data_IF_259751156418
#
_entry.id   IF_259751156418
#
_cell.length_a   1.000
_cell.length_b   1.000
_cell.length_c   1.000
_cell.angle_alpha   90.00
_cell.angle_beta   90.00
_cell.angle_gamma   90.00
#
_symmetry.space_group_name_H-M   'P 1'
#
loop_
_entity.id
_entity.type
_entity.pdbx_description
1 polymer ?
#
# COMPACT_ATOMS: atom_id res chain seq x y z
N UNK A 1 -11.82 9.03 -12.73
CA UNK A 1 -10.50 9.30 -12.99
C UNK A 1 -10.13 8.10 -11.58
N UNK A 2 -8.76 7.39 -11.95
CA UNK A 2 -8.39 6.22 -10.91
C UNK A 2 -6.98 7.68 -10.42
N UNK A 3 -7.03 7.52 -9.12
CA UNK A 3 -6.24 7.80 -8.96
C UNK A 3 -5.04 7.37 -7.61
N UNK A 4 -4.15 8.10 -6.90
CA UNK A 4 -3.01 7.58 -5.84
C UNK A 4 -2.71 9.51 -5.33
N UNK A 5 -2.59 9.26 -3.97
CA UNK A 5 -2.18 10.86 -3.65
C UNK A 5 -0.72 10.45 -3.62
N UNK A 6 -0.55 12.42 -3.44
CA UNK A 6 0.83 12.26 -3.76
C UNK A 6 1.96 11.99 -2.48
N UNK A 7 1.16 12.09 -1.54
CA UNK A 7 1.62 10.89 -0.16
C UNK A 7 1.98 9.68 -0.43
N UNK A 8 1.33 8.92 -0.93
CA UNK A 8 1.85 7.37 -1.24
C UNK A 8 3.16 7.20 -2.39
N UNK A 9 3.28 8.45 -3.23
CA UNK A 9 4.37 8.29 -3.92
C UNK A 9 5.35 8.74 -3.48
N UNK A 10 5.45 9.85 -2.31
CA UNK A 10 6.64 10.28 -1.75
C UNK A 10 6.89 8.87 -0.78
N UNK A 11 6.19 8.31 -0.29
CA UNK A 11 6.55 7.18 0.66
C UNK A 11 7.50 6.49 -0.18
N UNK A 12 7.05 5.47 -1.84
CA UNK A 12 7.76 4.20 -2.90
C UNK A 12 9.29 5.59 -3.31
N UNK A 13 9.10 6.85 -3.09
CA UNK A 13 10.47 7.34 -3.32
C UNK A 13 11.32 7.49 -2.14
N UNK A 14 10.96 7.77 -0.99
CA UNK A 14 11.49 7.58 0.19
C UNK A 14 11.89 6.07 0.56
N UNK A 15 10.94 5.15 0.22
CA UNK A 15 11.84 3.86 0.35
C UNK A 15 13.02 3.14 -1.19
N UNK A 16 12.46 3.64 -2.08
CA UNK A 16 13.68 3.54 -2.98
C UNK A 16 14.90 4.16 -2.64
N UNK A 17 14.89 6.03 -2.12
CA UNK A 17 16.27 6.80 -1.60
C UNK A 17 16.93 5.81 -0.86
N UNK A 18 16.01 5.07 0.59
CA UNK A 18 16.91 4.27 1.51
C UNK A 18 17.28 2.98 0.74
N UNK A 19 16.62 2.14 -0.18
CA UNK A 19 17.77 1.05 -0.55
C UNK A 19 18.64 1.88 -1.49
N UNK A 20 19.34 3.06 -1.27
CA UNK A 20 20.29 3.79 -1.61
C UNK A 20 20.83 4.23 -3.48
N UNK A 21 19.32 3.82 -3.97
CA UNK A 21 18.59 4.29 -5.12
C UNK A 21 18.36 5.90 -5.49
N UNK A 22 18.31 5.89 -6.91
CA UNK A 22 18.50 7.26 -7.32
C UNK A 22 17.15 7.52 -7.87
N UNK A 23 16.33 8.10 -7.32
CA UNK A 23 15.25 9.10 -7.34
C UNK A 23 14.88 9.50 -8.80
N UNK A 24 15.62 10.26 -9.10
CA UNK A 24 15.79 11.05 -10.62
C UNK A 24 15.61 9.47 -11.48
N UNK A 25 16.58 8.78 -11.49
CA UNK A 25 16.63 7.80 -12.23
C UNK A 25 15.20 6.95 -12.65
N UNK A 26 14.87 6.29 -11.31
CA UNK A 26 13.59 6.03 -11.53
C UNK A 26 12.72 6.97 -12.23
N UNK A 27 12.18 8.28 -11.80
CA UNK A 27 11.12 9.00 -12.65
C UNK A 27 11.51 8.62 -13.78
N UNK A 28 12.76 9.35 -14.39
CA UNK A 28 13.36 9.06 -16.24
C UNK A 28 13.01 7.91 -16.94
N UNK A 29 12.94 6.61 -15.75
CA UNK A 29 12.83 4.91 -16.48
C UNK A 29 11.20 5.07 -16.53
N UNK A 30 10.33 5.35 -15.26
CA UNK A 30 8.50 5.75 -15.07
C UNK A 30 8.36 6.36 -16.55
N UNK A 31 8.75 7.47 -17.28
CA UNK A 31 8.62 8.34 -17.58
C UNK A 31 7.96 9.13 -16.99
N UNK A 32 7.75 9.97 -16.31
CA UNK A 32 7.61 10.90 -15.46
C UNK A 32 8.19 11.86 -14.98
N UNK A 33 7.71 12.57 -15.18
CA UNK A 33 8.49 14.67 -14.65
C UNK A 33 8.22 14.56 -13.65
N UNK A 34 9.52 15.29 -13.02
CA UNK A 34 9.76 15.30 -11.80
C UNK A 34 8.61 16.39 -10.86
N UNK A 35 8.38 17.70 -11.96
CA UNK A 35 7.35 18.56 -11.74
C UNK A 35 6.27 17.81 -11.14
N UNK A 36 5.43 16.79 -11.44
CA UNK A 36 4.30 16.26 -10.45
C UNK A 36 4.40 16.14 -8.93
N UNK A 37 5.51 16.35 -8.81
CA UNK A 37 6.05 16.10 -7.02
C UNK A 37 5.99 17.68 -6.26
N UNK A 38 6.03 18.23 -7.20
CA UNK A 38 5.80 20.18 -6.46
C UNK A 38 4.61 20.48 -5.72
N UNK A 39 3.95 19.85 -5.85
CA UNK A 39 2.42 19.96 -5.65
C UNK A 39 2.10 19.02 -5.01
N UNK A 40 1.89 18.73 -3.74
CA UNK A 40 1.10 17.91 -2.25
C UNK A 40 -0.07 17.59 -2.65
N UNK A 41 -0.95 18.24 -3.48
CA UNK A 41 -2.38 18.18 -2.94
C UNK A 41 -2.56 17.48 -4.39
N UNK A 42 -1.83 17.45 -5.34
CA UNK A 42 -1.88 16.39 -6.56
C UNK A 42 -2.32 15.07 -6.59
N UNK A 43 -3.32 14.75 -7.13
CA UNK A 43 -3.57 13.48 -7.85
C UNK A 43 -3.00 13.06 -9.02
N UNK A 44 -2.12 11.80 -8.50
CA UNK A 44 -1.35 11.57 -8.95
C UNK A 44 -1.94 10.42 -10.44
N UNK A 45 -2.06 10.25 -11.83
CA UNK A 45 -3.00 9.30 -12.75
C UNK A 45 -2.56 7.68 -11.96
N UNK A 46 -3.43 7.28 -12.03
CA UNK A 46 -2.80 5.68 -11.57
C UNK A 46 -1.82 5.13 -12.37
N UNK A 47 -1.81 5.44 -13.61
CA UNK A 47 -1.06 4.70 -14.65
C UNK A 47 0.33 5.37 -14.85
N UNK A 48 0.52 6.46 -14.09
CA UNK A 48 1.75 6.67 -14.03
C UNK A 48 2.05 6.29 -12.94
N UNK A 49 1.40 6.01 -11.78
CA UNK A 49 1.70 5.43 -10.07
C UNK A 49 2.15 3.91 -11.01
N UNK A 50 1.76 3.03 -11.37
CA UNK A 50 2.19 1.87 -11.99
C UNK A 50 3.21 2.24 -12.98
N UNK A 51 3.35 3.25 -13.48
CA UNK A 51 5.06 2.85 -14.44
C UNK A 51 6.11 3.34 -13.14
N UNK A 52 5.88 3.96 -12.55
CA UNK A 52 6.81 4.23 -11.00
C UNK A 52 6.77 3.18 -10.62
N UNK A 53 6.00 2.12 -9.98
CA UNK A 53 5.91 0.78 -9.26
C UNK A 53 6.80 -0.21 -10.38
N UNK A 54 6.48 -0.20 -11.26
CA UNK A 54 6.95 -1.22 -12.78
C UNK A 54 8.48 -0.93 -12.47
N UNK A 55 9.00 -0.10 -12.40
CA UNK A 55 10.54 0.50 -12.70
C UNK A 55 11.14 0.72 -11.42
N UNK A 56 10.56 0.34 -10.25
CA UNK A 56 11.08 0.97 -8.80
C UNK A 56 11.02 -1.16 -8.67
N UNK A 57 10.46 -1.84 -9.07
CA UNK A 57 10.43 -3.44 -8.83
C UNK A 57 11.36 -3.74 -9.95
N UNK A 58 11.90 -3.31 -11.01
CA UNK A 58 12.62 -3.30 -11.80
C UNK A 58 14.10 -3.44 -11.23
N UNK A 59 14.23 -2.05 -11.13
CA UNK A 59 15.47 -1.43 -10.20
C UNK A 59 15.73 -1.84 -9.29
N UNK A 60 15.15 -2.51 -7.98
CA UNK A 60 15.85 -3.02 -6.98
C UNK A 60 15.81 -4.86 -7.09
N UNK A 61 15.26 -5.52 -8.57
CA UNK A 61 15.09 -6.70 -8.28
C UNK A 61 14.40 -7.86 -7.16
N UNK A 62 13.68 -6.82 -6.78
CA UNK A 62 13.19 -7.70 -5.05
C UNK A 62 11.57 -7.94 -5.60
N UNK A 63 11.40 -9.57 -5.66
CA UNK A 63 9.85 -10.64 -6.06
C UNK A 63 9.25 -9.91 -4.79
N UNK A 64 9.36 -9.47 -4.14
CA UNK A 64 8.70 -9.50 -2.64
C UNK A 64 8.13 -7.67 -2.44
N UNK A 65 8.74 -6.91 -3.38
CA UNK A 65 8.97 -5.41 -2.94
C UNK A 65 7.95 -4.92 -2.45
N UNK A 66 6.15 -5.18 -2.85
CA UNK A 66 5.21 -4.96 -2.08
C UNK A 66 5.17 -5.32 -0.50
N UNK A 67 5.67 -6.70 0.07
CA UNK A 67 5.34 -7.11 0.97
C UNK A 67 6.49 -6.40 1.79
N UNK A 68 8.12 -6.39 1.53
CA UNK A 68 8.98 -5.53 2.14
C UNK A 68 8.77 -4.19 2.61
N UNK A 69 8.09 -3.59 1.25
CA UNK A 69 7.90 -2.04 1.26
C UNK A 69 6.70 -1.76 2.77
N UNK A 70 5.70 -2.40 2.40
CA UNK A 70 4.72 -2.82 3.26
C UNK A 70 4.66 -2.93 5.18
N UNK A 71 5.78 -3.78 5.06
CA UNK A 71 6.38 -4.14 6.39
C UNK A 71 7.18 -2.93 7.01
N UNK A 72 7.66 -2.88 6.17
CA UNK A 72 8.81 -1.03 6.78
C UNK A 72 8.05 0.30 6.80
N UNK A 73 6.38 0.06 6.46
CA UNK A 73 5.92 1.54 6.97
C UNK A 73 5.62 2.14 8.19
N UNK A 74 6.15 3.00 8.70
CA UNK A 74 6.02 4.40 9.71
C UNK A 74 4.20 4.37 9.80
N UNK A 75 3.72 4.92 10.49
CA UNK A 75 2.54 6.01 10.26
C UNK A 75 2.85 7.36 9.37
N UNK A 76 3.62 7.85 9.30
CA UNK A 76 3.78 9.04 8.58
C UNK A 76 3.59 8.79 7.25
N UNK A 77 4.55 7.18 6.74
CA UNK A 77 4.56 6.77 5.36
C UNK A 77 3.11 6.90 4.93
N UNK A 78 1.96 6.55 5.81
CA UNK A 78 0.58 6.51 5.17
C UNK A 78 -0.44 7.59 5.29
N UNK A 79 0.64 9.05 5.14
CA UNK A 79 -0.29 10.12 5.42
C UNK A 79 -1.13 10.73 6.14
N UNK A 80 -1.90 11.09 6.47
CA UNK A 80 -3.20 11.27 7.68
C UNK A 80 -3.50 10.08 8.08
N UNK A 81 -3.77 9.35 6.46
CA UNK A 81 -4.78 8.02 7.29
C UNK A 81 -4.15 6.93 8.17
N UNK A 82 -2.64 7.15 8.32
CA UNK A 82 -1.60 6.23 9.06
C UNK A 82 -1.77 7.44 10.54
N UNK A 83 -1.78 8.00 10.30
CA UNK A 83 -2.13 8.82 11.91
C UNK A 83 -3.65 8.76 12.53
N UNK A 84 -4.43 9.04 11.71
CA UNK A 84 -5.99 8.80 12.21
C UNK A 84 -5.72 7.06 12.47
N UNK A 85 -5.26 6.31 12.10
CA UNK A 85 -5.33 4.77 12.23
C UNK A 85 -4.52 4.34 13.56
N UNK A 86 -2.83 5.11 13.87
CA UNK A 86 -2.30 4.90 15.34
C UNK A 86 -3.28 5.75 16.18
N UNK A 87 -3.75 6.92 15.94
CA UNK A 87 -4.55 7.54 16.92
C UNK A 87 -5.62 6.23 17.45
N UNK A 88 -5.75 5.26 16.67
CA UNK A 88 -7.15 4.65 17.47
C UNK A 88 -6.93 3.79 18.75
N UNK A 89 -7.69 3.62 19.29
CA UNK A 89 -7.60 2.99 20.70
C UNK A 89 -7.59 1.08 20.33
N UNK A 90 -8.03 0.94 19.59
CA UNK A 90 -8.42 -0.55 19.07
C UNK A 90 -8.10 -0.55 17.63
N UNK A 91 -7.65 -2.38 17.22
CA UNK A 91 -7.64 -2.33 16.06
C UNK A 91 -8.98 -2.49 15.31
N UNK A 92 -10.19 -2.74 16.04
CA UNK A 92 -11.06 -2.61 15.38
C UNK A 92 -11.71 -1.19 15.11
N UNK A 93 -11.32 -0.22 15.49
CA UNK A 93 -11.86 1.09 15.55
C UNK A 93 -10.71 1.88 14.34
N UNK A 94 -9.40 0.91 14.00
CA UNK A 94 -8.42 1.28 13.00
C UNK A 94 -9.06 0.84 11.81
N UNK A 95 -9.52 -0.43 11.82
CA UNK A 95 -10.17 -1.30 10.91
C UNK A 95 -11.17 -0.68 9.73
N UNK A 96 -12.01 0.12 10.69
CA UNK A 96 -13.41 0.84 10.47
C UNK A 96 -13.14 1.67 9.88
N UNK A 97 -12.17 2.95 10.26
CA UNK A 97 -11.53 3.95 9.93
C UNK A 97 -10.72 3.53 8.52
N UNK A 98 -9.45 2.81 8.46
CA UNK A 98 -8.93 2.51 6.94
C UNK A 98 -10.17 2.71 5.80
N UNK A 99 -11.48 1.92 6.30
CA UNK A 99 -12.51 1.71 5.42
C UNK A 99 -13.40 3.38 4.62
N UNK A 100 -13.44 4.27 6.28
CA UNK A 100 -13.75 5.20 6.01
C UNK A 100 -12.83 6.46 4.96
N UNK A 101 -11.42 6.39 5.47
CA UNK A 101 -10.69 7.22 5.19
C UNK A 101 -9.96 6.65 4.18
N UNK A 102 -9.85 5.20 3.60
CA UNK A 102 -9.07 5.25 2.35
C UNK A 102 -8.93 6.06 1.02
N UNK A 103 -9.94 6.77 0.69
CA UNK A 103 -9.85 7.78 -0.26
C UNK A 103 -9.72 9.10 -0.06
N UNK A 104 -9.23 9.29 1.17
CA UNK A 104 -7.83 10.22 1.29
C UNK A 104 -6.68 9.81 0.46
N UNK A 105 -6.56 8.71 0.35
CA UNK A 105 -4.95 8.10 -0.12
C UNK A 105 -5.00 7.62 -1.93
N UNK A 106 -6.43 7.22 -1.94
CA UNK A 106 -6.41 6.18 -3.52
C UNK A 106 -7.75 5.96 -3.58
N UNK A 107 -8.12 6.26 -4.78
CA UNK A 107 -9.61 6.09 -5.33
C UNK A 107 -10.01 4.30 -5.97
N UNK A 108 -9.15 3.75 -6.00
CA UNK A 108 -9.17 2.36 -6.27
C UNK A 108 -9.90 1.30 -6.18
N UNK A 109 -9.98 1.43 -4.55
CA UNK A 109 -10.66 0.03 -4.25
C UNK A 109 -11.59 0.50 -3.10
N UNK A 110 -12.56 -0.16 -2.36
CA UNK A 110 -13.22 0.30 -1.05
C UNK A 110 -12.65 -0.89 0.12
N UNK A 111 -12.67 -0.61 1.18
CA UNK A 111 -12.62 -1.34 2.07
C UNK A 111 -13.31 -1.11 3.08
N UNK A 112 -13.44 -2.55 3.90
CA UNK A 112 -14.73 -2.97 4.72
C UNK A 112 -14.34 -3.74 5.79
N UNK A 113 -14.72 -3.44 7.24
CA UNK A 113 -14.61 -4.61 8.62
C UNK A 113 -15.87 -4.85 8.11
N UNK A 114 -16.15 -6.35 8.07
CA UNK A 114 -17.10 -7.35 8.28
C UNK A 114 -17.05 -8.05 9.89
N UNK A 115 -17.90 -8.53 10.83
CA UNK A 115 -17.77 -9.13 12.10
C UNK A 115 -18.64 -10.37 11.47
N UNK A 116 -17.84 -11.54 11.78
CA UNK A 116 -19.22 -12.18 11.93
C UNK A 116 -18.66 -13.47 12.82
N UNK A 117 -19.86 -13.08 13.96
CA UNK A 117 -19.50 -14.27 15.42
C UNK A 117 -18.20 -13.34 16.15
N UNK A 118 -17.33 -14.55 16.24
CA UNK A 118 -15.54 -13.94 16.90
C UNK A 118 -14.57 -13.84 16.23
N UNK A 119 -15.27 -13.29 14.54
CA UNK A 119 -14.08 -13.65 13.53
C UNK A 119 -14.43 -11.93 13.00
N UNK A 120 -13.49 -11.25 12.51
CA UNK A 120 -13.54 -10.03 11.65
C UNK A 120 -12.74 -10.71 9.90
N UNK A 121 -13.15 -9.73 9.24
CA UNK A 121 -12.34 -10.10 7.85
C UNK A 121 -12.92 -8.80 7.32
N UNK A 122 -11.27 -8.18 6.67
CA UNK A 122 -10.99 -6.53 6.38
C UNK A 122 -10.77 -7.46 4.78
N UNK A 123 -12.10 -6.53 4.13
CA UNK A 123 -12.33 -6.87 2.54
C UNK A 123 -12.08 -5.83 1.92
N UNK A 124 -11.03 -6.07 0.83
CA UNK A 124 -10.70 -4.51 -0.48
C UNK A 124 -11.10 -5.06 -1.86
N UNK A 125 -12.34 -4.17 -2.05
CA UNK A 125 -12.98 -4.11 -3.31
C UNK A 125 -12.45 -3.16 -4.44
N UNK A 126 -12.22 -4.13 -5.07
CA UNK A 126 -11.66 -2.92 -6.31
C UNK A 126 -12.71 -2.38 -6.95
N UNK A 127 -12.49 -1.47 -7.24
CA UNK A 127 -13.94 -0.59 -7.78
C UNK A 127 -13.71 -0.86 -9.67
N UNK A 128 -12.32 -1.11 -10.37
CA UNK A 128 -12.42 -1.64 -11.54
C UNK A 128 -10.92 -2.62 -11.51
N UNK A 129 -11.13 -3.99 -12.27
CA UNK A 129 -9.91 -4.26 -12.74
C UNK A 129 -8.60 -3.31 -13.77
N UNK A 130 -7.49 -3.79 -13.36
CA UNK A 130 -6.37 -2.89 -13.65
C UNK A 130 -5.20 -3.52 -14.01
N UNK A 131 -5.21 -4.27 -15.38
CA UNK A 131 -4.28 -4.89 -15.65
C UNK A 131 -2.47 -4.26 -15.37
N UNK A 132 -1.96 -4.54 -14.70
CA UNK A 132 -0.45 -4.06 -14.63
C UNK A 132 -0.04 -5.39 -14.08
N UNK A 133 1.34 -5.37 -14.33
CA UNK A 133 2.76 -6.10 -13.59
C UNK A 133 2.47 -6.17 -12.20
N UNK A 134 2.97 -4.82 -12.02
CA UNK A 134 3.04 -4.25 -9.90
C UNK A 134 1.65 -4.51 -9.53
N UNK A 135 0.61 -4.87 -10.06
CA UNK A 135 -1.03 -5.29 -9.19
C UNK A 135 -0.69 -6.35 -7.82
N UNK A 136 0.14 -7.57 -8.16
CA UNK A 136 0.32 -8.14 -7.19
C UNK A 136 1.11 -7.74 -6.17
N UNK A 137 2.21 -6.81 -6.18
CA UNK A 137 3.17 -5.98 -5.10
C UNK A 137 2.35 -4.52 -4.62
N UNK A 138 1.16 -4.92 -5.38
CA UNK A 138 0.57 -3.74 -4.79
C UNK A 138 -0.07 -4.01 -3.70
N UNK A 139 -0.75 -5.05 -4.16
CA UNK A 139 -2.10 -6.13 -3.16
C UNK A 139 -0.67 -6.16 -1.51
N UNK A 140 0.65 -7.30 -1.80
CA UNK A 140 1.39 -7.62 -1.00
C UNK A 140 1.38 -6.25 -0.08
N UNK A 141 1.68 -5.12 -0.54
CA UNK A 141 2.24 -3.62 0.55
C UNK A 141 0.98 -3.42 1.06
N UNK A 142 -0.68 -3.61 0.57
CA UNK A 142 -2.15 -3.05 1.38
C UNK A 142 -1.83 -4.14 2.38
N UNK A 143 -1.80 -5.50 2.11
CA UNK A 143 -2.20 -6.70 3.25
C UNK A 143 -1.06 -6.82 4.12
N UNK A 144 0.77 -6.51 4.16
CA UNK A 144 1.51 -6.33 4.67
C UNK A 144 1.86 -5.49 5.83
N UNK A 145 1.08 -3.81 4.99
CA UNK A 145 0.95 -2.46 5.77
C UNK A 145 -0.20 -2.77 6.86
N UNK A 146 -1.36 -3.37 6.50
CA UNK A 146 -1.96 -3.32 7.29
C UNK A 146 -2.06 -4.17 8.30
N UNK A 147 -1.06 -5.63 7.74
CA UNK A 147 -1.07 -6.29 8.82
C UNK A 147 0.12 -5.74 9.76
N UNK A 148 1.40 -5.25 9.69
CA UNK A 148 1.78 -4.36 10.51
C UNK A 148 1.36 -3.32 11.73
N UNK A 149 0.18 -2.33 11.01
CA UNK A 149 -0.60 -1.79 11.95
C UNK A 149 -1.30 -2.21 12.67
N UNK A 150 -2.07 -3.47 12.37
CA UNK A 150 -2.69 -4.42 13.05
C UNK A 150 -1.50 -4.67 14.16
N UNK A 151 -0.53 -5.33 14.37
CA UNK A 151 0.16 -5.68 15.14
C UNK A 151 1.11 -4.66 16.43
N UNK A 152 1.17 -3.41 15.37
CA UNK A 152 1.42 -2.24 16.15
C UNK A 152 0.53 -1.72 17.60
N UNK A 153 -0.59 -1.96 16.77
CA UNK A 153 -2.20 -1.11 17.60
C UNK A 153 -2.34 -2.17 18.81
N UNK A 154 -2.23 -3.08 18.12
CA UNK A 154 -2.65 -5.16 19.39
C UNK A 154 -1.72 -4.64 20.54
N UNK A 155 0.05 -3.83 19.81
CA UNK A 155 0.89 -4.12 20.72
C UNK A 155 1.66 -5.75 21.21
N UNK A 156 1.69 -6.55 19.54
CA UNK A 156 1.71 -8.22 19.69
C UNK A 156 1.15 -8.50 18.72
N UNK A 157 1.92 -9.78 17.69
CA UNK A 157 1.87 -10.04 16.67
C UNK A 157 -0.14 -10.87 16.80
N UNK A 158 -0.56 -10.16 15.87
CA UNK A 158 -2.24 -10.65 15.95
C UNK A 158 -1.65 -12.40 14.97
N UNK A 159 -2.30 -13.20 15.25
CA UNK A 159 -2.82 -14.52 13.88
C UNK A 159 -3.78 -14.12 13.14
N UNK A 160 -3.20 -14.53 11.84
CA UNK A 160 -4.52 -14.13 10.68
C UNK A 160 -4.55 -15.66 10.30
N UNK A 161 -5.97 -16.29 10.27
CA UNK A 161 -6.40 -17.08 10.28
C UNK A 161 -6.52 -17.62 8.73
N UNK A 162 -7.22 -16.79 7.90
CA UNK A 162 -6.67 -17.16 6.55
C UNK A 162 -6.79 -15.99 5.61
N UNK A 163 -5.70 -15.71 4.50
CA UNK A 163 -5.81 -14.50 3.21
C UNK A 163 -6.19 -15.26 2.34
N UNK A 164 -6.80 -14.58 1.58
CA UNK A 164 -7.63 -14.43 -0.27
C UNK A 164 -7.39 -13.04 -0.89
N UNK A 165 -7.02 -13.76 -2.07
CA UNK A 165 -6.33 -12.79 -2.77
C UNK A 165 -6.68 -13.43 -4.18
N UNK A 166 -7.37 -12.68 -5.07
CA UNK A 166 -7.83 -12.85 -6.21
C UNK A 166 -6.44 -12.80 -7.23
N UNK A 167 -5.90 -13.80 -6.98
CA UNK A 167 -4.27 -14.40 -7.72
C UNK A 167 -4.13 -15.43 -7.33
N UNK A 168 -3.35 -16.09 -8.13
CA UNK A 168 -2.39 -17.23 -8.65
C UNK A 168 -1.85 -17.34 -7.18
N UNK A 169 -1.94 -18.35 -5.98
CA UNK A 169 -0.70 -18.13 -4.87
C UNK A 169 0.50 -18.26 -5.25
N UNK A 170 1.73 -17.52 -4.55
CA UNK A 170 3.44 -17.12 -4.70
C UNK A 170 3.79 -18.66 -5.21
N UNK A 171 4.13 -19.05 -6.01
CA UNK A 171 5.27 -20.24 -6.11
C UNK A 171 6.05 -20.43 -4.69
N UNK A 172 6.54 -19.51 -3.96
CA UNK A 172 7.11 -19.58 -2.89
C UNK A 172 6.67 -18.75 -1.39
N UNK A 173 6.12 -19.21 -0.83
CA UNK A 173 5.56 -18.99 0.16
C UNK A 173 6.48 -18.39 1.56
N UNK A 174 7.51 -18.70 1.20
CA UNK A 174 9.04 -17.99 2.28
C UNK A 174 8.85 -17.04 3.13
N UNK A 175 8.27 -15.94 2.42
CA UNK A 175 7.67 -14.47 2.77
C UNK A 175 6.41 -14.42 3.45
N UNK A 176 5.79 -15.38 3.17
CA UNK A 176 4.10 -15.12 3.28
C UNK A 176 3.83 -15.31 5.25
#
# INVERSE_FOLDING_TARGET
MFYISTSILQRLLSYISRKGLNVDDLLKKANVERSFLADLDNKLPLEDYYSIMDAAIEMTGDNYFGLHMGHGAAPGDLSILGYIMASCQTVREALEKIGKYFAIIGSTQKIYLKIEGDDAKLIWEFMKEFPNKCIKHCIDLGLSNTYKMISNIANKTVEIKEVWVKADPPEDMSEY
#
